data_IF_938688805579
#
_entry.id   IF_938688805579
#
_cell.length_a   1.000
_cell.length_b   1.000
_cell.length_c   1.000
_cell.angle_alpha   90.00
_cell.angle_beta   90.00
_cell.angle_gamma   90.00
#
_symmetry.space_group_name_H-M   'P 1'
#
loop_
_entity.id
_entity.type
_entity.pdbx_description
1 polymer ?
2 non-polymer ?
3 non-polymer ?
4 water ?
#
# COMPACT_ATOMS: atom_id res chain seq x y z
N UNK A 1 -1.56 12.37 -5.13
CA UNK A 1 -1.89 12.79 -3.75
C UNK A 1 -1.44 14.23 -3.61
N UNK A 2 -1.97 14.94 -2.62
CA UNK A 2 -1.48 16.23 -2.23
C UNK A 2 -0.51 16.08 -1.06
N UNK A 3 0.77 16.20 -1.32
CA UNK A 3 1.77 16.13 -0.27
C UNK A 3 1.78 17.42 0.51
N UNK A 4 1.74 17.32 1.82
CA UNK A 4 1.76 18.47 2.70
C UNK A 4 2.47 18.13 4.02
N UNK A 5 2.77 19.15 4.81
CA UNK A 5 3.32 18.95 6.16
C UNK A 5 4.62 18.20 6.17
N UNK A 6 5.55 18.71 5.36
CA UNK A 6 6.86 18.06 5.13
C UNK A 6 8.01 18.96 5.52
N UNK A 7 9.05 18.34 6.03
CA UNK A 7 10.29 19.01 6.39
C UNK A 7 11.46 18.09 6.20
N UNK A 8 12.58 18.66 5.76
CA UNK A 8 13.80 17.92 5.72
C UNK A 8 13.91 16.91 4.59
N UNK A 9 14.89 16.03 4.71
CA UNK A 9 15.05 14.92 3.76
C UNK A 9 13.88 13.94 3.83
N UNK A 10 13.13 13.93 4.93
CA UNK A 10 11.94 13.08 5.03
C UNK A 10 10.99 13.39 3.88
N UNK A 11 10.92 14.64 3.42
CA UNK A 11 10.09 14.92 2.28
C UNK A 11 10.50 14.09 1.06
N UNK A 12 11.83 13.99 0.82
CA UNK A 12 12.36 13.17 -0.24
C UNK A 12 12.14 11.69 0.02
N UNK A 13 12.19 11.26 1.28
CA UNK A 13 11.83 9.87 1.56
C UNK A 13 10.39 9.60 1.08
N UNK A 14 9.49 10.53 1.36
CA UNK A 14 8.09 10.34 0.94
C UNK A 14 7.96 10.42 -0.60
N UNK A 15 8.56 11.41 -1.24
CA UNK A 15 8.37 11.49 -2.69
C UNK A 15 8.98 10.28 -3.38
N UNK A 16 10.09 9.78 -2.87
CA UNK A 16 10.70 8.52 -3.36
C UNK A 16 9.74 7.35 -3.17
N UNK A 17 9.15 7.26 -1.99
CA UNK A 17 8.19 6.19 -1.70
C UNK A 17 6.98 6.28 -2.59
N UNK A 18 6.48 7.47 -2.89
CA UNK A 18 5.33 7.62 -3.80
C UNK A 18 5.68 7.09 -5.16
N UNK A 19 6.82 7.52 -5.71
CA UNK A 19 7.20 7.09 -7.05
C UNK A 19 7.43 5.59 -7.10
N UNK A 20 8.06 5.04 -6.06
CA UNK A 20 8.26 3.59 -5.99
C UNK A 20 6.95 2.87 -5.83
N UNK A 21 6.05 3.37 -4.99
CA UNK A 21 4.74 2.75 -4.82
C UNK A 21 3.98 2.71 -6.14
N UNK A 22 4.07 3.77 -6.93
CA UNK A 22 3.38 3.78 -8.23
C UNK A 22 3.91 2.67 -9.12
N UNK A 23 5.23 2.54 -9.20
CA UNK A 23 5.82 1.52 -10.03
C UNK A 23 5.46 0.12 -9.49
N UNK A 24 5.54 -0.08 -8.19
CA UNK A 24 5.26 -1.37 -7.60
C UNK A 24 3.79 -1.74 -7.78
N UNK A 25 2.91 -0.79 -7.64
CA UNK A 25 1.49 -1.04 -7.79
C UNK A 25 1.12 -1.35 -9.23
N UNK A 26 1.67 -0.62 -10.21
CA UNK A 26 1.41 -0.94 -11.61
C UNK A 26 1.94 -2.34 -11.93
N UNK A 27 3.13 -2.68 -11.46
CA UNK A 27 3.72 -3.97 -11.74
C UNK A 27 2.88 -5.09 -11.11
N UNK A 28 2.40 -4.88 -9.90
CA UNK A 28 1.55 -5.87 -9.24
C UNK A 28 0.18 -5.97 -9.94
N UNK A 29 -0.35 -4.84 -10.44
CA UNK A 29 -1.60 -4.88 -11.19
C UNK A 29 -1.42 -5.76 -12.44
N UNK A 30 -0.31 -5.58 -13.14
CA UNK A 30 -0.04 -6.37 -14.33
C UNK A 30 0.01 -7.85 -13.97
N UNK A 31 0.60 -8.19 -12.84
CA UNK A 31 0.66 -9.56 -12.39
C UNK A 31 -0.75 -10.09 -12.08
N UNK A 32 -1.57 -9.29 -11.42
CA UNK A 32 -2.93 -9.71 -11.14
C UNK A 32 -3.72 -9.92 -12.45
N UNK A 33 -3.50 -9.06 -13.43
CA UNK A 33 -4.19 -9.14 -14.74
C UNK A 33 -3.77 -10.36 -15.55
N UNK A 34 -2.46 -10.62 -15.58
CA UNK A 34 -1.88 -11.47 -16.62
C UNK A 34 -0.73 -12.33 -16.16
N UNK A 35 -0.39 -12.30 -14.89
CA UNK A 35 0.73 -13.01 -14.33
C UNK A 35 0.36 -14.36 -13.80
N UNK A 36 1.18 -14.87 -12.90
CA UNK A 36 1.08 -16.23 -12.41
C UNK A 36 -0.10 -16.42 -11.48
N UNK A 37 -0.94 -17.38 -11.77
CA UNK A 37 -2.10 -17.65 -10.96
C UNK A 37 -1.76 -18.15 -9.59
N UNK A 38 -0.76 -19.00 -9.45
CA UNK A 38 -0.41 -19.57 -8.16
C UNK A 38 0.11 -18.50 -7.24
N UNK A 39 0.90 -17.57 -7.75
CA UNK A 39 1.40 -16.48 -6.92
C UNK A 39 0.26 -15.57 -6.46
N UNK A 40 -0.67 -15.30 -7.35
CA UNK A 40 -1.85 -14.53 -6.98
C UNK A 40 -2.61 -15.26 -5.86
N UNK A 41 -2.82 -16.55 -6.02
CA UNK A 41 -3.55 -17.35 -5.05
C UNK A 41 -2.86 -17.37 -3.69
N UNK A 42 -1.54 -17.32 -3.65
CA UNK A 42 -0.83 -17.32 -2.37
C UNK A 42 -1.31 -16.16 -1.48
N UNK A 43 -1.59 -15.01 -2.10
CA UNK A 43 -1.98 -13.81 -1.37
C UNK A 43 -3.49 -13.59 -1.31
N UNK A 44 -4.23 -13.97 -2.33
CA UNK A 44 -5.66 -13.68 -2.39
C UNK A 44 -6.54 -14.90 -2.30
N UNK A 45 -5.97 -16.10 -2.22
CA UNK A 45 -6.64 -17.30 -1.78
C UNK A 45 -7.66 -17.83 -2.78
N UNK A 46 -7.55 -17.40 -4.02
CA UNK A 46 -8.40 -17.81 -5.11
C UNK A 46 -7.67 -17.53 -6.39
N UNK A 47 -8.10 -18.18 -7.47
CA UNK A 47 -7.62 -17.86 -8.82
C UNK A 47 -8.74 -17.21 -9.65
N UNK A 48 -9.87 -16.95 -9.05
CA UNK A 48 -10.97 -16.50 -9.89
C UNK A 48 -10.77 -15.15 -10.53
N UNK A 49 -11.21 -15.08 -11.77
CA UNK A 49 -10.99 -13.94 -12.59
C UNK A 49 -11.59 -12.66 -12.00
N UNK A 50 -12.79 -12.69 -11.46
CA UNK A 50 -13.37 -11.47 -10.93
C UNK A 50 -12.49 -10.90 -9.80
N UNK A 51 -11.96 -11.75 -8.95
CA UNK A 51 -11.07 -11.30 -7.88
C UNK A 51 -9.77 -10.71 -8.46
N UNK A 52 -9.21 -11.38 -9.45
CA UNK A 52 -8.02 -10.83 -10.09
C UNK A 52 -8.28 -9.46 -10.67
N UNK A 53 -9.43 -9.28 -11.33
CA UNK A 53 -9.79 -8.00 -11.89
C UNK A 53 -9.92 -6.93 -10.81
N UNK A 54 -10.58 -7.24 -9.71
CA UNK A 54 -10.74 -6.24 -8.64
C UNK A 54 -9.38 -5.87 -8.05
N UNK A 55 -8.53 -6.84 -7.77
CA UNK A 55 -7.19 -6.56 -7.24
C UNK A 55 -6.43 -5.67 -8.20
N UNK A 56 -6.47 -6.01 -9.51
CA UNK A 56 -5.77 -5.22 -10.48
C UNK A 56 -6.32 -3.80 -10.56
N UNK A 57 -7.64 -3.63 -10.53
CA UNK A 57 -8.22 -2.30 -10.60
C UNK A 57 -7.79 -1.46 -9.41
N UNK A 58 -7.83 -2.05 -8.23
CA UNK A 58 -7.42 -1.34 -7.01
C UNK A 58 -5.96 -0.92 -7.14
N UNK A 59 -5.10 -1.81 -7.57
CA UNK A 59 -3.69 -1.50 -7.70
C UNK A 59 -3.44 -0.42 -8.77
N UNK A 60 -4.15 -0.48 -9.89
CA UNK A 60 -3.98 0.55 -10.90
C UNK A 60 -4.39 1.90 -10.36
N UNK A 61 -5.46 1.95 -9.57
CA UNK A 61 -5.90 3.20 -8.97
C UNK A 61 -4.89 3.71 -7.97
N UNK A 62 -4.33 2.85 -7.14
CA UNK A 62 -3.27 3.23 -6.18
C UNK A 62 -2.11 3.83 -6.98
N UNK A 63 -1.72 3.19 -8.07
CA UNK A 63 -0.55 3.70 -8.82
C UNK A 63 -0.81 5.11 -9.33
N UNK A 64 -2.03 5.39 -9.82
CA UNK A 64 -2.35 6.72 -10.30
C UNK A 64 -2.32 7.72 -9.15
N UNK A 65 -2.87 7.36 -8.00
CA UNK A 65 -2.88 8.26 -6.86
C UNK A 65 -1.48 8.59 -6.36
N UNK A 66 -0.60 7.58 -6.38
CA UNK A 66 0.77 7.74 -5.91
C UNK A 66 1.61 8.55 -6.88
N UNK A 67 1.16 8.68 -8.14
CA UNK A 67 1.90 9.36 -9.18
C UNK A 67 1.78 10.86 -9.26
N UNK A 68 1.11 11.51 -8.33
CA UNK A 68 1.05 12.99 -8.27
C UNK A 68 1.42 13.41 -6.85
N UNK A 69 1.91 14.65 -6.72
CA UNK A 69 2.24 15.25 -5.43
C UNK A 69 1.42 16.52 -5.07
N UNK A 70 0.64 17.04 -6.01
CA UNK A 70 -0.33 18.15 -5.70
C UNK A 70 -1.66 17.82 -6.31
N UNK A 71 -2.07 16.60 -6.28
CA UNK A 71 -3.31 16.21 -6.90
C UNK A 71 -3.90 14.95 -6.45
N UNK A 72 -4.77 14.34 -7.31
CA UNK A 72 -5.52 13.21 -6.88
C UNK A 72 -6.58 13.45 -5.79
N UNK A 73 -7.05 12.32 -5.26
CA UNK A 73 -8.16 12.23 -4.36
C UNK A 73 -7.79 12.20 -2.90
N UNK A 74 -6.50 12.13 -2.59
CA UNK A 74 -6.05 12.04 -1.21
C UNK A 74 -5.12 13.18 -0.87
N UNK A 75 -4.91 13.34 0.44
CA UNK A 75 -3.89 14.24 1.02
C UNK A 75 -2.94 13.37 1.83
N UNK A 76 -1.65 13.59 1.68
CA UNK A 76 -0.63 12.79 2.32
C UNK A 76 0.27 13.70 3.13
N UNK A 77 0.16 13.61 4.45
CA UNK A 77 1.01 14.38 5.34
C UNK A 77 2.34 13.64 5.58
N UNK A 78 3.46 14.31 5.36
CA UNK A 78 4.73 13.68 5.68
C UNK A 78 4.79 13.30 7.14
N UNK A 79 4.24 14.13 7.99
CA UNK A 79 4.21 13.90 9.41
C UNK A 79 2.80 14.04 9.93
N UNK A 80 2.47 13.22 10.89
CA UNK A 80 1.18 13.19 11.59
C UNK A 80 0.85 14.54 12.19
N UNK A 81 -0.15 15.24 11.69
CA UNK A 81 -0.45 16.58 12.20
C UNK A 81 -1.36 16.60 13.40
N UNK A 82 -1.94 15.45 13.74
CA UNK A 82 -3.02 15.37 14.71
C UNK A 82 -2.65 14.66 15.99
N UNK A 83 -1.63 13.82 15.97
CA UNK A 83 -1.36 12.94 17.08
C UNK A 83 -2.21 11.69 17.09
N UNK A 84 -2.44 11.10 15.95
CA UNK A 84 -3.19 9.85 15.85
C UNK A 84 -2.29 8.62 15.79
N UNK A 85 -0.96 8.80 15.70
CA UNK A 85 -0.05 7.67 15.69
C UNK A 85 0.00 6.99 17.06
N UNK A 86 -0.12 5.70 17.09
CA UNK A 86 0.03 4.87 18.29
C UNK A 86 1.38 4.18 18.26
N UNK A 87 1.81 3.61 19.40
CA UNK A 87 3.08 2.93 19.43
C UNK A 87 3.16 1.85 18.33
N UNK A 88 4.31 1.81 17.67
CA UNK A 88 4.61 0.82 16.67
C UNK A 88 3.84 0.97 15.37
N UNK A 89 3.04 2.00 15.20
CA UNK A 89 2.31 2.24 13.97
C UNK A 89 3.17 3.06 13.02
N UNK A 90 3.30 2.62 11.79
CA UNK A 90 4.16 3.29 10.79
C UNK A 90 3.47 4.46 10.10
N UNK A 91 2.17 4.35 9.87
CA UNK A 91 1.40 5.31 9.10
C UNK A 91 -0.07 5.01 9.35
N UNK A 92 -0.95 5.92 8.97
CA UNK A 92 -2.38 5.67 9.12
C UNK A 92 -3.13 6.44 8.04
N UNK A 93 -4.39 6.03 7.87
CA UNK A 93 -5.33 6.65 6.98
C UNK A 93 -6.63 6.97 7.73
N UNK A 94 -7.19 8.12 7.39
CA UNK A 94 -8.53 8.54 7.83
C UNK A 94 -9.46 8.35 6.65
N UNK A 95 -10.13 7.22 6.51
CA UNK A 95 -10.83 6.93 5.26
C UNK A 95 -11.91 7.91 4.90
N UNK A 96 -12.63 8.46 5.88
CA UNK A 96 -13.70 9.39 5.56
C UNK A 96 -13.19 10.70 4.98
N UNK A 97 -11.94 11.00 5.18
CA UNK A 97 -11.31 12.19 4.73
C UNK A 97 -10.33 11.96 3.60
N UNK A 98 -10.05 10.72 3.24
CA UNK A 98 -9.03 10.37 2.25
C UNK A 98 -7.72 11.09 2.57
N UNK A 99 -7.32 11.00 3.86
CA UNK A 99 -6.14 11.62 4.38
C UNK A 99 -5.22 10.55 4.94
N UNK A 100 -3.94 10.64 4.64
CA UNK A 100 -2.92 9.68 5.06
C UNK A 100 -1.85 10.47 5.77
N UNK A 101 -1.21 9.86 6.78
CA UNK A 101 -0.04 10.47 7.39
C UNK A 101 0.96 9.39 7.77
N UNK A 102 2.23 9.72 7.68
CA UNK A 102 3.28 8.86 8.22
C UNK A 102 3.58 9.23 9.67
N UNK A 103 3.90 8.20 10.44
CA UNK A 103 4.41 8.37 11.81
C UNK A 103 5.95 8.51 11.74
N UNK A 104 6.55 9.05 12.80
CA UNK A 104 7.99 9.29 12.75
C UNK A 104 8.78 8.01 12.48
N UNK A 105 8.35 6.88 13.01
CA UNK A 105 9.10 5.63 12.83
C UNK A 105 9.09 5.15 11.37
N UNK A 106 8.19 5.64 10.52
CA UNK A 106 8.31 5.38 9.08
C UNK A 106 9.71 5.75 8.60
N UNK A 107 10.22 6.85 9.11
CA UNK A 107 11.49 7.40 8.64
C UNK A 107 12.70 6.78 9.32
N UNK A 108 12.56 6.35 10.56
CA UNK A 108 13.69 5.78 11.28
C UNK A 108 13.80 4.25 11.19
N UNK A 109 12.69 3.55 10.97
CA UNK A 109 12.68 2.11 11.11
C UNK A 109 12.51 1.36 9.80
N UNK A 110 12.24 2.03 8.70
CA UNK A 110 12.01 1.37 7.41
C UNK A 110 13.06 1.76 6.40
N UNK A 111 13.54 0.80 5.61
CA UNK A 111 14.34 1.14 4.44
C UNK A 111 13.42 1.71 3.34
N UNK A 112 13.99 2.39 2.34
CA UNK A 112 13.15 2.80 1.21
C UNK A 112 12.49 1.64 0.48
N UNK A 113 13.30 0.59 0.27
CA UNK A 113 12.95 -0.57 -0.53
C UNK A 113 13.55 -1.82 0.14
N UNK A 114 12.70 -2.72 0.59
CA UNK A 114 13.18 -3.94 1.23
C UNK A 114 13.80 -4.86 0.21
N UNK A 115 14.90 -5.47 0.58
CA UNK A 115 15.54 -6.46 -0.24
C UNK A 115 15.08 -7.88 0.06
N UNK A 116 14.48 -8.09 1.23
CA UNK A 116 14.04 -9.41 1.67
C UNK A 116 12.54 -9.60 1.48
N UNK A 117 12.17 -10.82 1.16
CA UNK A 117 10.78 -11.17 0.98
C UNK A 117 9.97 -10.81 2.20
N UNK A 118 8.84 -10.16 1.95
CA UNK A 118 7.82 -9.87 2.94
C UNK A 118 8.21 -8.78 3.94
N UNK A 119 9.40 -8.23 3.84
CA UNK A 119 9.84 -7.24 4.77
C UNK A 119 9.22 -5.89 4.47
N UNK A 120 9.02 -5.09 5.51
CA UNK A 120 8.38 -3.81 5.37
C UNK A 120 9.34 -2.75 4.82
N UNK A 121 8.78 -1.76 4.12
CA UNK A 121 9.58 -0.67 3.61
C UNK A 121 8.68 0.54 3.38
N UNK A 122 9.31 1.66 3.06
CA UNK A 122 8.57 2.90 2.91
C UNK A 122 7.60 2.83 1.72
N UNK A 123 8.08 2.31 0.59
CA UNK A 123 7.24 2.26 -0.61
C UNK A 123 5.98 1.45 -0.39
N UNK A 124 6.12 0.26 0.20
CA UNK A 124 4.95 -0.62 0.36
C UNK A 124 4.08 -0.21 1.53
N UNK A 125 4.63 0.48 2.55
CA UNK A 125 3.76 1.04 3.59
C UNK A 125 2.91 2.13 2.98
N UNK A 126 3.48 2.99 2.13
CA UNK A 126 2.71 3.98 1.40
C UNK A 126 1.65 3.32 0.51
N UNK A 127 2.02 2.27 -0.21
CA UNK A 127 1.05 1.52 -1.04
C UNK A 127 -0.11 1.02 -0.20
N UNK A 128 0.23 0.35 0.92
CA UNK A 128 -0.75 -0.14 1.90
C UNK A 128 -1.74 0.96 2.24
N UNK A 129 -1.24 2.12 2.66
CA UNK A 129 -2.14 3.17 3.11
C UNK A 129 -3.06 3.65 1.99
N UNK A 130 -2.58 3.77 0.76
CA UNK A 130 -3.49 4.21 -0.31
C UNK A 130 -4.66 3.25 -0.45
N UNK A 131 -4.47 1.96 -0.23
CA UNK A 131 -5.60 1.04 -0.36
C UNK A 131 -6.70 1.32 0.66
N UNK A 132 -6.36 1.93 1.80
CA UNK A 132 -7.35 2.27 2.80
C UNK A 132 -8.26 3.43 2.37
N UNK A 133 -7.87 4.20 1.38
CA UNK A 133 -8.60 5.43 1.01
C UNK A 133 -9.71 5.10 0.00
N UNK A 134 -10.97 5.19 0.41
CA UNK A 134 -12.04 4.85 -0.53
C UNK A 134 -12.10 5.76 -1.74
N UNK A 135 -11.56 6.98 -1.65
CA UNK A 135 -11.51 7.88 -2.77
C UNK A 135 -10.58 7.38 -3.86
N UNK A 136 -9.61 6.53 -3.52
CA UNK A 136 -8.75 5.89 -4.49
C UNK A 136 -9.51 4.76 -5.18
N UNK A 137 -10.11 3.88 -4.38
CA UNK A 137 -10.87 2.74 -4.91
C UNK A 137 -11.80 2.31 -3.78
N UNK A 138 -13.10 2.17 -4.06
CA UNK A 138 -14.05 1.77 -2.99
C UNK A 138 -14.37 0.28 -3.09
N UNK A 139 -14.49 -0.40 -1.98
CA UNK A 139 -14.33 0.12 -0.61
C UNK A 139 -12.88 0.30 -0.25
N UNK A 140 -12.63 1.17 0.72
CA UNK A 140 -11.33 1.16 1.35
C UNK A 140 -11.07 -0.18 1.99
N UNK A 141 -9.82 -0.64 1.98
CA UNK A 141 -9.45 -1.85 2.66
C UNK A 141 -9.43 -1.65 4.17
N UNK A 142 -9.44 -2.73 4.88
CA UNK A 142 -9.34 -2.78 6.35
C UNK A 142 -8.00 -3.36 6.76
N UNK A 143 -7.71 -3.30 8.06
CA UNK A 143 -6.55 -3.93 8.63
C UNK A 143 -6.96 -5.23 9.31
N UNK A 144 -6.95 -6.29 8.52
CA UNK A 144 -7.43 -7.61 8.94
C UNK A 144 -6.30 -8.56 9.26
N UNK A 145 -5.13 -8.39 8.66
CA UNK A 145 -3.97 -9.24 8.94
C UNK A 145 -2.72 -8.54 8.51
N UNK A 146 -1.80 -8.34 9.44
CA UNK A 146 -0.58 -7.60 9.19
C UNK A 146 0.59 -8.57 9.08
N UNK A 147 1.40 -8.45 8.06
CA UNK A 147 2.52 -9.32 7.88
C UNK A 147 2.13 -10.62 7.20
N UNK A 148 3.13 -11.35 6.68
CA UNK A 148 2.85 -12.47 5.83
C UNK A 148 1.92 -13.52 6.44
N UNK A 149 2.22 -14.01 7.65
CA UNK A 149 1.41 -15.11 8.17
C UNK A 149 -0.03 -14.66 8.40
N UNK A 150 -0.23 -13.52 9.05
CA UNK A 150 -1.60 -13.11 9.35
C UNK A 150 -2.35 -12.79 8.08
N UNK A 151 -1.71 -12.11 7.13
CA UNK A 151 -2.39 -11.75 5.90
C UNK A 151 -2.72 -12.95 5.04
N UNK A 152 -1.77 -13.86 4.86
CA UNK A 152 -1.99 -14.98 3.96
C UNK A 152 -2.84 -16.08 4.56
N UNK A 153 -3.07 -16.05 5.86
CA UNK A 153 -4.00 -17.00 6.50
C UNK A 153 -5.41 -16.45 6.56
N UNK A 154 -5.65 -15.24 6.07
CA UNK A 154 -7.01 -14.74 5.90
C UNK A 154 -7.70 -15.58 4.83
N UNK A 155 -9.04 -15.54 4.89
CA UNK A 155 -9.85 -16.04 3.81
C UNK A 155 -9.74 -15.14 2.56
N UNK A 156 -10.24 -15.65 1.45
CA UNK A 156 -10.21 -14.89 0.21
C UNK A 156 -10.86 -13.52 0.37
N UNK A 157 -12.06 -13.44 0.91
CA UNK A 157 -12.73 -12.16 0.93
C UNK A 157 -12.06 -11.20 1.89
N UNK A 158 -11.52 -11.71 3.00
CA UNK A 158 -10.78 -10.84 3.90
C UNK A 158 -9.47 -10.37 3.25
N UNK A 159 -8.74 -11.24 2.58
CA UNK A 159 -7.50 -10.82 1.89
C UNK A 159 -7.77 -9.73 0.86
N UNK A 160 -8.83 -9.91 0.06
CA UNK A 160 -9.22 -8.92 -0.93
C UNK A 160 -9.40 -7.54 -0.30
N UNK A 161 -9.88 -7.54 0.94
CA UNK A 161 -10.18 -6.31 1.68
C UNK A 161 -9.14 -5.99 2.75
N UNK A 162 -7.92 -6.48 2.60
CA UNK A 162 -6.87 -6.31 3.61
C UNK A 162 -5.72 -5.52 3.02
N UNK A 163 -5.43 -4.36 3.59
CA UNK A 163 -4.39 -3.48 2.99
C UNK A 163 -3.05 -4.17 2.85
N UNK A 164 -2.60 -4.90 3.88
CA UNK A 164 -1.26 -5.44 3.83
C UNK A 164 -1.12 -6.52 2.79
N UNK A 165 -2.22 -7.18 2.39
CA UNK A 165 -2.15 -8.18 1.33
C UNK A 165 -1.62 -7.56 0.06
N UNK A 166 -1.99 -6.30 -0.22
CA UNK A 166 -1.53 -5.61 -1.42
C UNK A 166 -0.06 -5.27 -1.33
N UNK A 167 0.39 -4.79 -0.16
CA UNK A 167 1.81 -4.51 0.06
C UNK A 167 2.64 -5.79 -0.10
N UNK A 168 2.19 -6.87 0.51
CA UNK A 168 2.90 -8.14 0.44
C UNK A 168 2.95 -8.67 -0.99
N UNK A 169 1.84 -8.63 -1.71
CA UNK A 169 1.83 -9.10 -3.08
C UNK A 169 2.78 -8.26 -3.93
N UNK A 170 2.76 -6.93 -3.77
CA UNK A 170 3.62 -6.08 -4.56
C UNK A 170 5.08 -6.36 -4.29
N UNK A 171 5.45 -6.59 -3.03
CA UNK A 171 6.82 -6.94 -2.67
C UNK A 171 7.21 -8.27 -3.31
N UNK A 172 6.33 -9.25 -3.25
CA UNK A 172 6.63 -10.58 -3.80
C UNK A 172 6.84 -10.52 -5.31
N UNK A 173 6.02 -9.74 -6.00
CA UNK A 173 6.17 -9.60 -7.44
C UNK A 173 7.52 -8.97 -7.77
N UNK A 174 7.86 -7.87 -7.08
CA UNK A 174 9.12 -7.18 -7.37
C UNK A 174 10.35 -8.05 -7.08
N UNK A 175 10.32 -8.77 -5.95
CA UNK A 175 11.48 -9.53 -5.53
C UNK A 175 11.54 -10.91 -6.15
N UNK A 176 10.53 -11.28 -6.87
CA UNK A 176 10.42 -12.59 -7.50
C UNK A 176 10.50 -13.66 -6.44
N UNK A 177 9.70 -13.49 -5.42
CA UNK A 177 9.62 -14.42 -4.31
C UNK A 177 8.22 -14.77 -3.90
#
# INVERSE_FOLDING_TARGET
TEVTDCKGDAESSLTTALSNAAKLANQAAEAAESGDESKFEEYFKTTDQQTRTTVAERLRAVAKEAGSTSGGSTTYHCNDPYGYCEPNVLAYTLPSKNEIANCDIYYSELPPLAQKCHAQDQATTTLHEFTHAPGVYQPGTEDLGYGYDAATQLSAQDALNNADSYALYANAIELKC
#
